data_IF_710960639045
#
_entry.id   IF_710960639045
#
_cell.length_a   1.000
_cell.length_b   1.000
_cell.length_c   1.000
_cell.angle_alpha   90.00
_cell.angle_beta   90.00
_cell.angle_gamma   90.00
#
_symmetry.space_group_name_H-M   'P 1'
#
loop_
_entity.id
_entity.type
_entity.pdbx_description
1 polymer ?
#
# COMPACT_ATOMS: atom_id res chain seq x y z
N UNK A 1 -23.55 -16.60 -5.16
CA UNK A 1 -23.40 -16.68 -3.98
C UNK A 1 -22.49 -16.19 -3.34
N UNK A 2 -21.83 -14.89 -3.48
CA UNK A 2 -20.52 -13.98 -3.27
C UNK A 2 -20.66 -14.27 -1.70
N UNK A 3 -19.75 -14.97 -1.17
CA UNK A 3 -19.43 -15.04 0.34
C UNK A 3 -18.69 -13.97 0.78
N UNK A 4 -18.76 -12.55 0.94
CA UNK A 4 -17.87 -11.33 1.09
C UNK A 4 -17.05 -11.94 2.44
N UNK A 5 -16.08 -11.63 2.13
CA UNK A 5 -14.90 -12.15 3.48
C UNK A 5 -14.90 -11.41 4.36
N UNK A 6 -15.81 -11.60 4.90
CA UNK A 6 -15.58 -11.91 6.94
C UNK A 6 -14.49 -10.44 7.25
N UNK A 7 -15.29 -9.67 8.11
CA UNK A 7 -15.78 -9.32 9.07
C UNK A 7 -14.20 -9.25 10.21
N UNK A 8 -13.49 -9.76 9.46
CA UNK A 8 -11.93 -9.91 10.52
C UNK A 8 -10.87 -8.52 9.65
N UNK A 9 -11.39 -8.02 9.07
CA UNK A 9 -10.85 -7.11 7.77
C UNK A 9 -10.56 -5.59 8.74
N UNK A 10 -11.43 -5.26 9.18
CA UNK A 10 -11.59 -3.56 9.16
C UNK A 10 -10.34 -3.01 10.39
N UNK A 11 -10.11 -4.22 11.16
CA UNK A 11 -9.08 -3.59 12.40
C UNK A 11 -7.19 -3.93 11.97
N UNK A 12 -7.66 -4.83 10.59
CA UNK A 12 -5.82 -5.17 10.30
C UNK A 12 -5.40 -3.96 9.28
N UNK A 13 -6.78 -3.71 8.40
CA UNK A 13 -6.69 -2.88 7.63
C UNK A 13 -6.61 -1.43 8.26
N UNK A 14 -7.22 -1.40 9.31
CA UNK A 14 -7.28 0.23 9.82
C UNK A 14 -5.86 0.44 10.54
N UNK A 15 -5.07 -0.58 11.02
CA UNK A 15 -3.33 -0.42 11.56
C UNK A 15 -3.01 -0.85 10.31
N UNK A 16 -2.85 -1.36 8.77
CA UNK A 16 -2.18 -1.46 7.95
C UNK A 16 -2.09 0.01 7.06
N UNK A 17 -3.56 0.59 6.78
CA UNK A 17 -3.55 2.09 6.71
C UNK A 17 -3.16 2.69 7.11
N UNK A 18 -2.90 2.86 8.74
CA UNK A 18 -2.08 3.84 9.53
C UNK A 18 -0.80 3.65 9.41
N UNK A 19 -0.46 2.90 9.43
CA UNK A 19 0.63 2.18 9.10
C UNK A 19 1.78 2.91 7.50
N UNK A 20 0.76 2.20 6.67
CA UNK A 20 1.39 2.87 5.40
C UNK A 20 1.04 4.71 5.57
N UNK A 21 0.05 5.22 5.92
CA UNK A 21 -0.43 6.84 6.38
C UNK A 21 1.14 7.33 6.81
N UNK A 22 1.59 6.65 7.84
CA UNK A 22 2.71 6.88 8.66
C UNK A 22 4.41 7.11 7.70
N UNK A 23 4.38 6.59 6.26
CA UNK A 23 5.46 6.77 5.31
C UNK A 23 5.94 5.49 5.79
N UNK A 24 6.26 4.29 6.49
CA UNK A 24 7.30 3.42 6.73
C UNK A 24 7.01 2.91 6.10
N UNK A 25 8.62 2.32 5.62
CA UNK A 25 9.17 1.22 4.92
C UNK A 25 8.14 -0.10 4.28
N UNK A 26 7.63 -0.09 3.50
CA UNK A 26 6.75 -1.68 2.78
C UNK A 26 7.48 -2.90 3.34
N UNK A 27 8.58 -2.79 3.26
CA UNK A 27 9.55 -4.21 3.90
C UNK A 27 9.19 -3.97 5.35
N UNK A 28 9.00 -3.01 6.01
CA UNK A 28 8.43 -3.09 7.58
C UNK A 28 7.47 -3.90 8.11
N UNK A 29 6.27 -2.94 7.19
CA UNK A 29 4.89 -3.60 6.94
C UNK A 29 4.60 -4.82 7.10
N UNK A 30 5.39 -5.28 5.86
CA UNK A 30 5.57 -6.87 4.97
C UNK A 30 5.61 -7.55 6.35
N UNK A 31 7.20 -7.54 6.95
CA UNK A 31 7.44 -8.09 8.06
C UNK A 31 6.58 -8.23 9.62
N UNK A 32 5.99 -6.82 10.02
CA UNK A 32 4.71 -6.89 10.81
C UNK A 32 3.28 -7.54 10.57
N UNK A 33 2.83 -7.44 9.59
CA UNK A 33 1.88 -7.98 8.71
C UNK A 33 2.06 -9.69 8.77
N UNK A 34 2.99 -10.09 9.14
CA UNK A 34 3.67 -11.46 8.49
C UNK A 34 3.18 -12.05 7.07
N UNK A 35 3.76 -10.93 6.06
CA UNK A 35 3.37 -11.61 4.79
C UNK A 35 4.38 -12.09 4.14
N UNK A 36 4.64 -13.42 3.62
CA UNK A 36 5.58 -13.73 2.86
C UNK A 36 6.55 -13.37 1.85
N UNK A 37 5.90 -12.01 1.32
CA UNK A 37 7.16 -11.20 0.62
C UNK A 37 6.58 -9.65 0.62
N UNK A 38 7.51 -8.81 0.13
CA UNK A 38 7.34 -7.55 -0.11
C UNK A 38 6.29 -7.28 -1.18
N UNK A 39 6.25 -8.08 -2.49
CA UNK A 39 5.20 -8.03 -3.58
C UNK A 39 3.95 -7.64 -2.87
N UNK A 40 3.05 -9.16 -2.17
CA UNK A 40 2.48 -9.52 -1.21
C UNK A 40 2.07 -8.06 -0.75
N UNK A 41 2.71 -7.48 0.11
CA UNK A 41 2.87 -6.38 0.52
C UNK A 41 1.99 -5.10 -0.25
N UNK A 42 2.91 -5.00 -1.35
CA UNK A 42 2.72 -3.61 -2.18
C UNK A 42 1.36 -3.79 -2.38
N UNK A 43 1.18 -5.11 -3.34
CA UNK A 43 -0.27 -5.18 -3.84
C UNK A 43 -1.38 -5.13 -2.85
N UNK A 44 -1.24 -5.62 -1.63
CA UNK A 44 -2.76 -5.15 -0.58
C UNK A 44 -2.53 -3.97 -0.16
N UNK A 45 -0.93 -3.20 -0.55
CA UNK A 45 -0.93 -1.56 -0.39
C UNK A 45 -2.00 -0.84 -1.21
N UNK A 46 -1.75 -0.97 -2.35
CA UNK A 46 -1.91 -0.33 -3.73
C UNK A 46 -4.21 -0.98 -3.55
N UNK A 47 -4.35 -2.24 -3.03
CA UNK A 47 -5.48 -2.65 -3.01
C UNK A 47 -6.05 -1.82 -1.57
N UNK A 48 -5.69 -1.50 -0.94
CA UNK A 48 -6.05 -0.63 0.02
C UNK A 48 -6.17 0.90 0.04
N UNK A 49 -5.39 1.38 -0.51
CA UNK A 49 -4.94 2.93 -0.98
C UNK A 49 -4.60 3.18 -2.40
N UNK A 50 -5.42 3.31 -3.50
CA UNK A 50 -5.78 3.22 -4.42
C UNK A 50 -5.18 5.01 -4.84
N UNK A 51 -5.84 5.83 -4.26
CA UNK A 51 -5.25 7.19 -4.29
C UNK A 51 -3.57 7.25 -4.11
N UNK A 52 -3.11 6.72 -3.10
CA UNK A 52 -1.63 6.69 -2.61
C UNK A 52 -0.79 6.55 -4.56
N UNK A 53 -1.11 5.51 -5.38
CA UNK A 53 -0.82 5.11 -6.70
C UNK A 53 -0.93 6.08 -7.61
N UNK A 54 -2.33 6.37 -7.40
CA UNK A 54 -2.20 7.95 -8.55
C UNK A 54 -1.22 8.43 -8.29
N UNK A 55 -1.05 8.73 -6.82
CA UNK A 55 0.09 10.48 -6.31
C UNK A 55 1.52 9.63 -6.48
N UNK A 56 2.21 8.51 -6.58
CA UNK A 56 3.24 7.86 -6.59
C UNK A 56 3.57 8.20 -8.57
N UNK A 57 2.38 7.52 -9.09
CA UNK A 57 2.41 7.73 -10.53
C UNK A 57 2.67 9.36 -10.59
N UNK A 58 2.01 9.76 -10.50
CA UNK A 58 2.29 11.88 -10.62
C UNK A 58 3.33 12.38 -10.23
N UNK A 59 3.97 11.90 -9.06
CA UNK A 59 5.32 12.04 -8.16
C UNK A 59 6.55 11.44 -9.30
N UNK A 60 6.30 10.06 -10.22
CA UNK A 60 6.75 10.10 -10.85
C UNK A 60 7.16 10.52 -12.50
N UNK A 61 6.42 11.17 -13.06
CA UNK A 61 6.14 11.69 -13.89
C UNK A 61 6.93 12.75 -13.99
N UNK A 62 6.51 13.45 -12.58
CA UNK A 62 7.06 14.99 -12.48
C UNK A 62 9.14 14.98 -12.25
N UNK A 63 8.91 13.70 -11.51
CA UNK A 63 10.43 13.10 -11.16
C UNK A 63 11.22 12.89 -12.87
N UNK A 64 10.65 12.41 -13.21
CA UNK A 64 11.14 12.29 -14.79
C UNK A 64 11.21 13.56 -15.62
N UNK A 65 10.30 14.21 -15.33
CA UNK A 65 10.28 15.67 -16.28
C UNK A 65 10.93 16.76 -16.01
N UNK A 66 11.38 16.61 -14.54
CA UNK A 66 12.86 17.61 -14.35
C UNK A 66 13.99 16.71 -14.42
N UNK A 67 14.20 15.65 -14.73
CA UNK A 67 15.45 15.23 -15.00
C UNK A 67 15.71 15.47 -16.57
N UNK A 68 14.64 15.73 -17.29
CA UNK A 68 14.56 16.01 -18.73
C UNK A 68 14.65 17.29 -19.26
N UNK A 69 14.89 18.47 -18.29
CA UNK A 69 15.52 20.01 -18.22
C UNK A 69 17.21 19.96 -17.71
#
# INVERSE_FOLDING_TARGET
MGLTKTTFHGLRDTQASFLFSKDISLGYISRRLGHNSILTTQQYYLELMPEKKHQQDADALSLLNDLSL
#
